data_IF_851810196275
#
_entry.id   IF_851810196275
#
_cell.length_a   1.000
_cell.length_b   1.000
_cell.length_c   1.000
_cell.angle_alpha   90.00
_cell.angle_beta   90.00
_cell.angle_gamma   90.00
#
_symmetry.space_group_name_H-M   'P 1'
#
loop_
_entity.id
_entity.type
_entity.pdbx_description
1 polymer ?
2 non-polymer ?
3 non-polymer ?
4 water ?
#
# COMPACT_ATOMS: atom_id res chain seq x y z
N UNK A 18 31.98 -5.87 -1.17
CA UNK A 18 32.51 -7.18 -1.65
C UNK A 18 32.72 -7.17 -3.17
N UNK A 19 31.63 -7.07 -3.92
CA UNK A 19 31.71 -7.03 -5.38
C UNK A 19 31.59 -5.59 -5.87
N UNK A 20 31.73 -5.39 -7.17
CA UNK A 20 31.61 -4.07 -7.73
C UNK A 20 30.78 -4.11 -9.01
N UNK A 21 29.77 -3.23 -9.10
CA UNK A 21 28.91 -3.15 -10.27
C UNK A 21 29.40 -1.96 -11.09
N UNK A 22 29.98 -2.24 -12.25
CA UNK A 22 30.51 -1.20 -13.14
C UNK A 22 29.44 -0.23 -13.63
N UNK A 23 28.30 -0.77 -14.04
CA UNK A 23 27.19 0.02 -14.57
C UNK A 23 26.68 1.13 -13.65
N UNK A 24 26.55 0.84 -12.37
CA UNK A 24 26.06 1.83 -11.41
C UNK A 24 27.17 2.40 -10.53
N UNK A 25 28.38 1.85 -10.68
CA UNK A 25 29.56 2.29 -9.93
C UNK A 25 29.36 2.11 -8.42
N UNK A 26 28.76 0.99 -8.04
CA UNK A 26 28.50 0.71 -6.63
C UNK A 26 28.93 -0.69 -6.21
N UNK A 27 29.58 -0.80 -5.05
CA UNK A 27 30.00 -2.09 -4.54
C UNK A 27 28.80 -2.71 -3.82
N UNK A 28 28.77 -4.03 -3.73
CA UNK A 28 27.65 -4.72 -3.11
C UNK A 28 28.03 -6.14 -2.71
N UNK A 29 27.06 -6.87 -2.19
CA UNK A 29 27.25 -8.25 -1.78
C UNK A 29 26.32 -9.07 -2.67
N UNK A 30 26.89 -10.01 -3.42
CA UNK A 30 26.09 -10.84 -4.31
C UNK A 30 25.03 -11.62 -3.54
N UNK A 31 23.84 -11.72 -4.13
CA UNK A 31 22.74 -12.43 -3.52
C UNK A 31 22.21 -13.45 -4.51
N UNK A 32 21.44 -14.43 -4.01
CA UNK A 32 20.86 -15.46 -4.88
C UNK A 32 19.67 -14.83 -5.59
N UNK A 33 19.80 -14.53 -6.87
CA UNK A 33 18.68 -13.92 -7.57
C UNK A 33 17.38 -14.69 -7.47
N UNK A 34 16.41 -14.40 -8.36
CA UNK A 34 15.12 -15.10 -8.33
C UNK A 34 15.30 -16.61 -8.41
N UNK A 35 14.64 -17.35 -7.54
CA UNK A 35 14.75 -18.80 -7.53
C UNK A 35 14.33 -19.38 -8.87
N UNK A 36 14.76 -20.60 -9.17
CA UNK A 36 14.37 -21.22 -10.42
C UNK A 36 13.01 -21.88 -10.27
N UNK A 37 12.67 -22.25 -9.03
CA UNK A 37 11.37 -22.84 -8.72
C UNK A 37 10.44 -21.65 -8.83
N UNK A 38 9.41 -21.75 -9.66
CA UNK A 38 8.51 -20.62 -9.81
C UNK A 38 7.08 -20.93 -9.42
N UNK A 39 6.36 -19.89 -9.00
CA UNK A 39 4.96 -20.04 -8.64
C UNK A 39 4.23 -20.64 -9.84
N UNK A 40 3.10 -21.28 -9.58
CA UNK A 40 2.31 -21.86 -10.65
C UNK A 40 1.76 -20.68 -11.45
N UNK A 41 1.72 -20.83 -12.76
CA UNK A 41 1.21 -19.77 -13.62
C UNK A 41 -0.12 -19.23 -13.09
N UNK A 42 -0.84 -20.06 -12.35
CA UNK A 42 -2.11 -19.63 -11.78
C UNK A 42 -1.90 -18.60 -10.68
N UNK A 43 -0.90 -18.83 -9.82
CA UNK A 43 -0.61 -17.89 -8.75
C UNK A 43 0.06 -16.64 -9.31
N UNK A 44 0.91 -16.82 -10.31
CA UNK A 44 1.58 -15.70 -10.95
C UNK A 44 0.56 -14.67 -11.37
N UNK A 45 -0.61 -15.15 -11.80
CA UNK A 45 -1.67 -14.24 -12.26
C UNK A 45 -2.50 -13.68 -11.12
N UNK A 46 -2.02 -13.87 -9.89
CA UNK A 46 -2.69 -13.36 -8.70
C UNK A 46 -1.78 -12.35 -7.96
N UNK A 47 -0.53 -12.26 -8.37
CA UNK A 47 0.43 -11.35 -7.76
C UNK A 47 0.04 -9.91 -8.04
N UNK A 48 -0.06 -9.12 -6.97
CA UNK A 48 -0.43 -7.73 -7.14
C UNK A 48 -1.91 -7.46 -7.35
N UNK A 49 -2.73 -8.50 -7.22
CA UNK A 49 -4.17 -8.35 -7.39
C UNK A 49 -4.77 -7.82 -6.10
N UNK A 50 -5.88 -7.09 -6.22
CA UNK A 50 -6.55 -6.57 -5.03
C UNK A 50 -7.12 -7.73 -4.21
N UNK A 51 -8.20 -8.35 -4.69
CA UNK A 51 -8.81 -9.51 -4.02
C UNK A 51 -9.69 -9.16 -2.82
N UNK A 52 -10.57 -8.18 -2.98
CA UNK A 52 -11.46 -7.80 -1.90
C UNK A 52 -12.32 -8.97 -1.45
N UNK A 53 -12.52 -9.12 -0.13
CA UNK A 53 -13.33 -10.21 0.41
C UNK A 53 -14.78 -10.16 -0.07
N UNK A 54 -15.26 -8.96 -0.40
CA UNK A 54 -16.63 -8.80 -0.89
C UNK A 54 -16.66 -8.82 -2.42
N UNK A 55 -15.75 -9.60 -3.01
CA UNK A 55 -15.63 -9.73 -4.46
C UNK A 55 -15.52 -8.37 -5.15
N UNK A 59 -13.74 -10.44 -11.27
CA UNK A 59 -12.74 -9.39 -11.45
C UNK A 59 -11.38 -9.95 -11.88
N UNK A 60 -11.41 -11.09 -12.58
CA UNK A 60 -10.19 -11.71 -13.06
C UNK A 60 -10.29 -11.95 -14.57
N UNK A 61 -10.38 -10.84 -15.31
CA UNK A 61 -10.48 -10.88 -16.76
C UNK A 61 -9.10 -11.20 -17.32
N UNK A 62 -9.00 -11.46 -18.63
CA UNK A 62 -7.68 -11.76 -19.20
C UNK A 62 -6.73 -10.60 -18.92
N UNK A 63 -7.30 -9.42 -18.72
CA UNK A 63 -6.51 -8.23 -18.43
C UNK A 63 -5.94 -8.31 -17.03
N UNK A 64 -6.82 -8.41 -16.04
CA UNK A 64 -6.39 -8.50 -14.65
C UNK A 64 -5.33 -9.57 -14.50
N UNK A 65 -5.54 -10.71 -15.17
CA UNK A 65 -4.57 -11.80 -15.09
C UNK A 65 -3.24 -11.46 -15.75
N UNK A 66 -3.29 -10.69 -16.83
CA UNK A 66 -2.08 -10.32 -17.55
C UNK A 66 -1.32 -9.23 -16.79
N UNK A 67 -2.08 -8.39 -16.10
CA UNK A 67 -1.52 -7.30 -15.31
C UNK A 67 -0.67 -7.91 -14.20
N UNK A 68 -1.25 -8.89 -13.52
CA UNK A 68 -0.57 -9.59 -12.44
C UNK A 68 0.63 -10.38 -12.93
N UNK A 69 0.45 -11.09 -14.03
CA UNK A 69 1.52 -11.91 -14.61
C UNK A 69 2.70 -11.02 -14.92
N UNK A 70 2.42 -9.84 -15.45
CA UNK A 70 3.46 -8.89 -15.78
C UNK A 70 4.15 -8.43 -14.51
N UNK A 71 3.37 -8.13 -13.46
CA UNK A 71 3.99 -7.69 -12.20
C UNK A 71 4.95 -8.75 -11.68
N UNK A 72 4.55 -10.02 -11.83
CA UNK A 72 5.36 -11.13 -11.36
C UNK A 72 6.70 -11.19 -12.09
N UNK A 73 6.65 -11.05 -13.41
CA UNK A 73 7.85 -11.08 -14.24
C UNK A 73 8.78 -9.93 -13.92
N UNK A 74 8.21 -8.74 -13.78
CA UNK A 74 9.01 -7.57 -13.48
C UNK A 74 9.61 -7.62 -12.08
N UNK A 75 8.85 -8.20 -11.15
CA UNK A 75 9.31 -8.36 -9.76
C UNK A 75 10.60 -9.17 -9.76
N UNK A 76 10.58 -10.32 -10.42
CA UNK A 76 11.78 -11.17 -10.45
C UNK A 76 12.92 -10.50 -11.18
N UNK A 77 12.61 -9.67 -12.15
CA UNK A 77 13.62 -8.96 -12.91
C UNK A 77 14.29 -7.90 -12.04
N UNK A 78 13.51 -7.18 -11.26
CA UNK A 78 14.08 -6.15 -10.37
C UNK A 78 14.85 -6.86 -9.25
N UNK A 79 14.41 -8.06 -8.90
CA UNK A 79 15.09 -8.82 -7.86
C UNK A 79 16.42 -9.30 -8.38
N UNK A 80 16.46 -9.57 -9.68
CA UNK A 80 17.69 -10.00 -10.31
C UNK A 80 18.67 -8.82 -10.30
N UNK A 81 18.15 -7.63 -10.60
CA UNK A 81 18.97 -6.41 -10.59
C UNK A 81 19.54 -6.17 -9.20
N UNK A 82 18.69 -6.26 -8.17
CA UNK A 82 19.13 -6.05 -6.80
C UNK A 82 20.28 -6.97 -6.40
N UNK A 83 20.14 -8.26 -6.70
CA UNK A 83 21.17 -9.24 -6.35
C UNK A 83 22.50 -9.00 -7.05
N UNK A 84 22.48 -8.18 -8.09
CA UNK A 84 23.69 -7.85 -8.85
C UNK A 84 24.15 -6.43 -8.57
N UNK A 85 23.57 -5.79 -7.57
CA UNK A 85 23.97 -4.42 -7.27
C UNK A 85 23.45 -3.42 -8.29
N UNK A 86 22.60 -3.87 -9.20
CA UNK A 86 22.02 -3.01 -10.22
C UNK A 86 21.08 -1.95 -9.65
N UNK A 87 20.37 -2.29 -8.58
CA UNK A 87 19.48 -1.34 -7.90
C UNK A 87 20.19 -1.13 -6.58
N UNK A 88 20.40 0.12 -6.18
CA UNK A 88 21.15 0.40 -4.98
C UNK A 88 20.46 1.14 -3.84
N UNK A 89 19.23 1.58 -4.05
CA UNK A 89 18.48 2.25 -2.98
C UNK A 89 16.99 1.91 -3.09
N UNK A 90 16.22 2.21 -2.06
CA UNK A 90 14.78 1.93 -2.11
C UNK A 90 14.15 2.84 -3.17
N UNK A 91 14.54 4.11 -3.14
CA UNK A 91 14.06 5.10 -4.09
C UNK A 91 14.22 4.62 -5.54
N UNK A 92 15.30 3.88 -5.78
CA UNK A 92 15.56 3.36 -7.12
C UNK A 92 14.58 2.23 -7.41
N UNK A 93 14.35 1.37 -6.42
CA UNK A 93 13.41 0.26 -6.56
C UNK A 93 12.00 0.81 -6.79
N UNK A 94 11.63 1.83 -6.01
CA UNK A 94 10.32 2.45 -6.16
C UNK A 94 10.16 3.03 -7.56
N UNK A 95 11.28 3.46 -8.14
CA UNK A 95 11.27 4.01 -9.49
C UNK A 95 11.03 2.92 -10.52
N UNK A 96 11.65 1.77 -10.32
CA UNK A 96 11.44 0.67 -11.25
C UNK A 96 9.98 0.22 -11.09
N UNK A 97 9.47 0.25 -9.86
CA UNK A 97 8.09 -0.14 -9.61
C UNK A 97 7.15 0.85 -10.31
N UNK A 98 7.46 2.14 -10.24
CA UNK A 98 6.61 3.12 -10.89
C UNK A 98 6.62 2.99 -12.41
N UNK A 99 7.79 2.82 -13.01
CA UNK A 99 7.84 2.69 -14.46
C UNK A 99 7.08 1.44 -14.94
N UNK A 100 7.12 0.36 -14.17
CA UNK A 100 6.39 -0.84 -14.58
C UNK A 100 4.90 -0.51 -14.53
N UNK A 101 4.50 0.13 -13.44
CA UNK A 101 3.11 0.52 -13.23
C UNK A 101 2.59 1.42 -14.34
N UNK A 102 3.37 2.43 -14.71
CA UNK A 102 2.98 3.36 -15.76
C UNK A 102 2.83 2.68 -17.12
N UNK A 103 3.54 1.58 -17.33
CA UNK A 103 3.48 0.88 -18.61
C UNK A 103 2.14 0.17 -18.81
N UNK A 104 1.35 0.05 -17.73
CA UNK A 104 0.06 -0.61 -17.83
C UNK A 104 -1.06 0.38 -18.08
N UNK A 105 -0.71 1.67 -18.09
CA UNK A 105 -1.70 2.73 -18.32
C UNK A 105 -1.98 2.89 -19.81
N UNK A 106 -3.26 3.06 -20.14
CA UNK A 106 -3.69 3.24 -21.52
C UNK A 106 -3.14 4.56 -22.08
N UNK A 107 -2.72 4.52 -23.35
CA UNK A 107 -2.16 5.69 -24.03
C UNK A 107 -3.00 6.96 -23.84
N UNK A 108 -2.30 8.08 -23.62
CA UNK A 108 -2.96 9.36 -23.43
C UNK A 108 -3.79 9.44 -22.16
N UNK A 109 -3.45 8.63 -21.16
CA UNK A 109 -4.17 8.63 -19.89
C UNK A 109 -3.98 9.97 -19.15
N UNK A 110 -5.10 10.60 -18.73
CA UNK A 110 -4.96 11.87 -18.02
C UNK A 110 -4.47 11.69 -16.59
N UNK A 111 -4.55 10.46 -16.10
CA UNK A 111 -4.11 10.12 -14.75
C UNK A 111 -2.65 9.73 -14.71
N UNK A 112 -2.06 9.56 -15.88
CA UNK A 112 -0.66 9.17 -16.01
C UNK A 112 0.25 9.91 -15.04
N UNK A 113 0.07 11.22 -14.95
CA UNK A 113 0.89 12.07 -14.10
C UNK A 113 0.74 11.78 -12.61
N UNK A 114 -0.48 11.44 -12.19
CA UNK A 114 -0.73 11.11 -10.79
C UNK A 114 -0.05 9.78 -10.44
N UNK A 115 0.00 8.86 -11.39
CA UNK A 115 0.66 7.58 -11.17
C UNK A 115 2.18 7.71 -11.21
N UNK A 116 2.69 8.81 -11.76
CA UNK A 116 4.13 8.98 -11.85
C UNK A 116 4.68 9.95 -10.80
N UNK A 117 3.77 10.67 -10.14
CA UNK A 117 4.20 11.67 -9.18
C UNK A 117 4.04 11.38 -7.69
N UNK A 118 4.96 11.95 -6.91
CA UNK A 118 4.92 11.80 -5.47
C UNK A 118 3.88 12.79 -4.94
N UNK A 119 3.26 12.42 -3.84
CA UNK A 119 2.22 13.21 -3.19
C UNK A 119 2.80 14.44 -2.48
N UNK A 120 2.04 15.55 -2.48
CA UNK A 120 2.49 16.78 -1.80
C UNK A 120 1.42 17.26 -0.83
N UNK A 121 1.74 18.30 -0.07
CA UNK A 121 0.83 18.87 0.93
C UNK A 121 -0.55 19.31 0.43
N UNK A 122 -0.57 20.08 -0.66
CA UNK A 122 -1.86 20.52 -1.19
C UNK A 122 -2.35 19.59 -2.30
N UNK A 123 -2.65 18.34 -1.93
CA UNK A 123 -3.14 17.37 -2.89
C UNK A 123 -4.03 16.35 -2.18
N UNK A 124 -4.73 15.54 -2.98
CA UNK A 124 -5.64 14.51 -2.47
C UNK A 124 -4.96 13.61 -1.43
N UNK A 125 -5.64 13.40 -0.31
CA UNK A 125 -5.12 12.55 0.75
C UNK A 125 -6.26 11.81 1.43
N UNK A 126 -7.36 11.62 0.71
CA UNK A 126 -8.53 10.93 1.26
C UNK A 126 -9.13 9.85 0.37
N UNK A 127 -9.62 8.79 0.99
CA UNK A 127 -10.26 7.70 0.27
C UNK A 127 -11.63 7.43 0.90
N UNK A 128 -12.71 7.87 0.23
CA UNK A 128 -14.07 7.66 0.75
C UNK A 128 -14.30 6.15 0.84
N UNK A 129 -14.75 5.66 1.99
CA UNK A 129 -14.99 4.23 2.16
C UNK A 129 -16.30 3.73 1.56
N UNK A 130 -16.39 3.82 0.24
CA UNK A 130 -17.55 3.37 -0.51
C UNK A 130 -17.03 2.20 -1.33
N UNK A 131 -17.87 1.65 -2.20
CA UNK A 131 -17.47 0.51 -3.03
C UNK A 131 -16.26 0.93 -3.86
N UNK A 132 -15.25 0.05 -4.01
CA UNK A 132 -15.10 -1.31 -3.47
C UNK A 132 -14.51 -1.47 -2.08
N UNK A 133 -14.48 -0.40 -1.29
CA UNK A 133 -13.91 -0.46 0.06
C UNK A 133 -14.92 -0.76 1.17
N UNK A 134 -16.16 -1.02 0.79
CA UNK A 134 -17.24 -1.32 1.73
C UNK A 134 -16.85 -2.26 2.88
N UNK A 135 -16.08 -3.31 2.57
CA UNK A 135 -15.65 -4.28 3.58
C UNK A 135 -14.71 -3.73 4.65
N UNK A 136 -14.33 -2.47 4.52
CA UNK A 136 -13.43 -1.85 5.50
C UNK A 136 -14.24 -1.28 6.65
N UNK A 137 -15.50 -0.97 6.39
CA UNK A 137 -16.39 -0.41 7.39
C UNK A 137 -16.43 -1.31 8.62
N UNK A 138 -16.60 -2.62 8.39
CA UNK A 138 -16.67 -3.58 9.47
C UNK A 138 -15.35 -3.61 10.23
N UNK A 139 -14.26 -3.88 9.50
CA UNK A 139 -12.92 -3.94 10.09
C UNK A 139 -12.63 -2.76 11.03
N UNK A 140 -13.16 -1.59 10.72
CA UNK A 140 -12.92 -0.43 11.58
C UNK A 140 -13.79 -0.53 12.82
N UNK A 141 -15.10 -0.71 12.59
CA UNK A 141 -16.06 -0.83 13.69
C UNK A 141 -15.63 -1.89 14.71
N UNK A 142 -15.25 -3.07 14.22
CA UNK A 142 -14.82 -4.18 15.06
C UNK A 142 -13.35 -4.17 15.44
N UNK A 143 -12.63 -3.09 15.12
CA UNK A 143 -11.20 -3.02 15.42
C UNK A 143 -10.91 -2.88 16.91
N UNK A 144 -10.14 -3.82 17.43
CA UNK A 144 -9.78 -3.84 18.85
C UNK A 144 -9.13 -2.56 19.35
N UNK A 145 -8.69 -1.71 18.43
CA UNK A 145 -8.04 -0.45 18.82
C UNK A 145 -8.84 0.78 18.39
N UNK A 146 -10.05 0.56 17.89
CA UNK A 146 -10.88 1.69 17.46
C UNK A 146 -11.52 2.33 18.68
N UNK A 147 -11.75 3.65 18.61
CA UNK A 147 -12.36 4.35 19.73
C UNK A 147 -13.49 5.27 19.27
N UNK A 148 -14.59 5.26 20.02
CA UNK A 148 -15.73 6.11 19.69
C UNK A 148 -15.25 7.53 19.80
N UNK A 149 -15.77 8.41 18.95
CA UNK A 149 -15.33 9.79 18.96
C UNK A 149 -16.40 10.63 18.28
N UNK A 150 -16.36 11.94 18.48
CA UNK A 150 -17.32 12.84 17.85
C UNK A 150 -16.60 13.67 16.79
N UNK A 151 -17.05 13.51 15.55
CA UNK A 151 -16.49 14.20 14.40
C UNK A 151 -17.32 15.44 14.11
N UNK A 152 -16.66 16.54 13.78
CA UNK A 152 -17.35 17.77 13.48
C UNK A 152 -17.26 18.08 11.97
N UNK A 153 -18.42 18.28 11.35
CA UNK A 153 -18.46 18.57 9.93
C UNK A 153 -19.28 19.83 9.66
N UNK A 154 -18.86 20.60 8.66
CA UNK A 154 -19.53 21.84 8.30
C UNK A 154 -20.90 21.56 7.69
N UNK A 155 -21.06 20.36 7.12
CA UNK A 155 -22.30 19.96 6.49
C UNK A 155 -23.16 19.11 7.43
N UNK A 156 -22.80 17.84 7.55
CA UNK A 156 -23.53 16.90 8.40
C UNK A 156 -23.62 17.35 9.86
N UNK A 157 -22.77 18.31 10.24
CA UNK A 157 -22.75 18.76 11.61
C UNK A 157 -21.91 17.79 12.40
N UNK A 158 -22.32 17.47 13.63
CA UNK A 158 -21.55 16.55 14.45
C UNK A 158 -22.08 15.13 14.27
N UNK A 159 -21.15 14.18 14.18
CA UNK A 159 -21.50 12.78 13.98
C UNK A 159 -20.73 11.86 14.91
N UNK A 160 -21.31 10.70 15.19
CA UNK A 160 -20.66 9.72 16.06
C UNK A 160 -19.91 8.77 15.12
N UNK A 161 -18.60 8.74 15.26
CA UNK A 161 -17.78 7.89 14.40
C UNK A 161 -16.84 6.97 15.17
N UNK A 162 -16.66 5.77 14.63
CA UNK A 162 -15.74 4.81 15.21
C UNK A 162 -14.44 5.25 14.50
N UNK A 163 -13.40 5.54 15.28
CA UNK A 163 -12.16 6.00 14.67
C UNK A 163 -10.92 5.18 15.02
N UNK A 164 -10.22 4.73 13.99
CA UNK A 164 -8.98 3.99 14.19
C UNK A 164 -7.82 4.90 13.78
N UNK A 165 -6.95 5.23 14.72
CA UNK A 165 -5.81 6.09 14.41
C UNK A 165 -4.50 5.33 14.30
N UNK A 166 -4.09 5.03 13.06
CA UNK A 166 -2.84 4.31 12.82
C UNK A 166 -1.65 5.23 13.15
N UNK A 167 -0.69 4.71 13.91
CA UNK A 167 0.50 5.49 14.26
C UNK A 167 1.75 4.66 14.02
N UNK A 168 2.91 5.32 14.00
CA UNK A 168 4.18 4.66 13.80
C UNK A 168 5.25 5.21 14.72
N UNK A 169 6.24 4.38 15.01
CA UNK A 169 7.36 4.78 15.85
C UNK A 169 8.56 5.05 14.94
N UNK A 170 9.12 6.25 15.00
CA UNK A 170 10.28 6.55 14.17
C UNK A 170 11.29 7.39 14.94
N UNK A 171 12.38 6.75 15.35
CA UNK A 171 13.46 7.44 16.08
C UNK A 171 12.97 8.10 17.37
N UNK A 172 11.94 7.53 17.99
CA UNK A 172 11.42 8.10 19.23
C UNK A 172 10.26 9.04 18.99
N UNK A 173 10.00 9.34 17.73
CA UNK A 173 8.91 10.23 17.36
C UNK A 173 7.75 9.33 16.94
N UNK A 174 6.61 9.47 17.61
CA UNK A 174 5.44 8.69 17.29
C UNK A 174 4.56 9.54 16.40
N UNK A 175 4.41 9.13 15.15
CA UNK A 175 3.63 9.92 14.21
C UNK A 175 2.35 9.24 13.74
N UNK A 176 1.36 10.05 13.35
CA UNK A 176 0.10 9.50 12.86
C UNK A 176 0.19 9.23 11.37
N UNK A 177 -0.19 8.03 10.97
CA UNK A 177 -0.17 7.72 9.55
C UNK A 177 -1.61 7.89 9.08
N UNK A 178 -2.28 6.77 8.83
CA UNK A 178 -3.66 6.75 8.37
C UNK A 178 -4.72 6.74 9.47
N UNK A 179 -5.80 7.48 9.22
CA UNK A 179 -6.91 7.60 10.15
C UNK A 179 -8.21 7.13 9.47
N UNK A 180 -8.87 6.15 10.05
CA UNK A 180 -10.13 5.63 9.52
C UNK A 180 -11.34 6.21 10.29
N UNK A 181 -12.27 6.82 9.56
CA UNK A 181 -13.48 7.41 10.13
C UNK A 181 -14.71 6.61 9.62
N UNK A 182 -15.56 6.15 10.53
CA UNK A 182 -16.76 5.43 10.13
C UNK A 182 -17.98 5.90 10.93
N UNK A 183 -18.84 6.67 10.28
CA UNK A 183 -20.05 7.20 10.91
C UNK A 183 -20.97 6.05 11.33
N UNK A 184 -21.47 6.13 12.56
CA UNK A 184 -22.34 5.08 13.08
C UNK A 184 -23.85 5.36 13.09
N UNK A 185 -24.24 6.63 12.96
CA UNK A 185 -25.68 7.00 12.96
C UNK A 185 -26.30 6.80 11.57
N UNK A 186 -26.54 5.54 11.21
CA UNK A 186 -27.10 5.19 9.92
C UNK A 186 -28.32 6.00 9.46
N UNK A 187 -29.42 5.85 10.18
CA UNK A 187 -30.65 6.56 9.83
C UNK A 187 -30.45 8.06 9.68
N UNK A 188 -29.76 8.66 10.64
CA UNK A 188 -29.51 10.09 10.62
C UNK A 188 -28.76 10.52 9.36
N UNK A 189 -27.85 9.67 8.90
CA UNK A 189 -27.06 9.95 7.71
C UNK A 189 -27.91 9.88 6.44
N UNK A 190 -28.77 8.88 6.35
CA UNK A 190 -29.66 8.73 5.20
C UNK A 190 -30.41 10.03 4.98
N UNK A 191 -30.92 10.61 6.07
CA UNK A 191 -31.67 11.86 6.01
C UNK A 191 -30.82 13.08 5.72
N UNK A 192 -29.64 13.14 6.31
CA UNK A 192 -28.74 14.26 6.07
C UNK A 192 -28.38 14.34 4.58
N UNK A 193 -28.03 13.19 4.01
CA UNK A 193 -27.67 13.10 2.60
C UNK A 193 -28.82 13.57 1.71
N UNK A 194 -30.01 13.04 1.95
CA UNK A 194 -31.19 13.38 1.17
C UNK A 194 -31.43 14.88 1.14
N UNK A 195 -31.28 15.53 2.30
CA UNK A 195 -31.47 16.97 2.38
C UNK A 195 -30.38 17.70 1.59
N UNK A 196 -29.13 17.34 1.83
CA UNK A 196 -27.99 17.96 1.15
C UNK A 196 -28.00 17.71 -0.36
N UNK A 197 -28.40 16.50 -0.75
CA UNK A 197 -28.43 16.14 -2.16
C UNK A 197 -29.44 17.01 -2.90
N UNK A 198 -30.15 17.86 -2.16
CA UNK A 198 -31.14 18.75 -2.74
C UNK A 198 -30.76 20.20 -2.52
N UNK A 199 -29.90 20.45 -1.55
CA UNK A 199 -29.45 21.81 -1.24
C UNK A 199 -28.14 22.14 -1.94
N UNK A 200 -27.45 21.12 -2.42
CA UNK A 200 -26.16 21.31 -3.09
C UNK A 200 -26.15 20.63 -4.46
N UNK A 201 -27.08 19.68 -4.65
CA UNK A 201 -27.14 18.97 -5.91
C UNK A 201 -26.13 17.84 -5.94
N UNK A 202 -26.47 16.74 -6.59
CA UNK A 202 -25.58 15.58 -6.69
C UNK A 202 -24.13 15.98 -6.97
N UNK A 203 -23.95 17.06 -7.73
CA UNK A 203 -22.63 17.53 -8.10
C UNK A 203 -21.87 18.09 -6.90
N UNK A 204 -22.23 19.30 -6.48
CA UNK A 204 -21.57 19.95 -5.35
C UNK A 204 -21.38 18.99 -4.17
N UNK A 205 -22.32 18.08 -3.99
CA UNK A 205 -22.23 17.11 -2.90
C UNK A 205 -21.01 16.22 -3.08
N UNK A 206 -20.97 15.48 -4.18
CA UNK A 206 -19.86 14.57 -4.45
C UNK A 206 -18.50 15.23 -4.27
N UNK A 207 -18.41 16.50 -4.61
CA UNK A 207 -17.15 17.22 -4.46
C UNK A 207 -16.81 17.31 -2.98
N UNK A 208 -17.73 17.82 -2.18
CA UNK A 208 -17.50 17.93 -0.75
C UNK A 208 -17.39 16.55 -0.14
N UNK A 209 -18.10 15.60 -0.74
CA UNK A 209 -18.11 14.23 -0.26
C UNK A 209 -16.88 13.48 -0.71
N UNK A 210 -16.06 14.12 -1.53
CA UNK A 210 -14.84 13.48 -1.99
C UNK A 210 -13.78 13.61 -0.91
N UNK A 211 -13.94 14.63 -0.07
CA UNK A 211 -13.01 14.86 1.03
C UNK A 211 -13.67 14.66 2.39
N UNK A 212 -14.98 14.89 2.48
CA UNK A 212 -15.66 14.77 3.76
C UNK A 212 -16.74 13.68 3.87
N UNK A 213 -16.60 12.60 3.13
CA UNK A 213 -17.56 11.53 3.20
C UNK A 213 -17.47 10.95 4.61
N UNK A 214 -18.60 10.92 5.34
CA UNK A 214 -18.66 10.40 6.71
C UNK A 214 -17.79 9.16 6.93
N UNK A 215 -17.79 8.27 5.95
CA UNK A 215 -17.01 7.04 6.02
C UNK A 215 -15.78 7.25 5.11
N UNK A 216 -14.60 7.43 5.69
CA UNK A 216 -13.40 7.67 4.88
C UNK A 216 -12.08 7.38 5.57
N UNK A 217 -11.02 7.34 4.75
CA UNK A 217 -9.67 7.12 5.25
C UNK A 217 -8.91 8.40 5.00
N UNK A 218 -8.41 9.02 6.06
CA UNK A 218 -7.59 10.23 5.90
C UNK A 218 -6.16 9.67 5.92
N UNK A 219 -5.50 9.77 4.77
CA UNK A 219 -4.17 9.23 4.63
C UNK A 219 -3.05 10.03 5.28
N UNK A 220 -1.91 9.37 5.44
CA UNK A 220 -0.73 9.95 6.02
C UNK A 220 -0.45 11.33 5.44
N UNK A 221 -0.14 12.28 6.31
CA UNK A 221 0.17 13.62 5.89
C UNK A 221 1.45 13.56 5.04
N UNK A 222 1.44 14.26 3.91
CA UNK A 222 2.59 14.26 3.01
C UNK A 222 3.84 14.82 3.65
N UNK A 223 3.64 15.69 4.64
CA UNK A 223 4.74 16.31 5.34
C UNK A 223 5.68 15.28 5.99
N UNK A 224 5.23 14.04 6.12
CA UNK A 224 6.05 12.99 6.73
C UNK A 224 6.77 12.11 5.72
N UNK A 225 6.51 12.32 4.43
CA UNK A 225 7.16 11.51 3.39
C UNK A 225 8.69 11.48 3.42
N UNK A 226 9.34 12.65 3.57
CA UNK A 226 10.81 12.66 3.60
C UNK A 226 11.44 11.71 4.63
N UNK A 227 11.05 11.82 5.91
CA UNK A 227 11.66 10.92 6.89
C UNK A 227 11.19 9.48 6.65
N UNK A 228 9.99 9.31 6.07
CA UNK A 228 9.53 7.96 5.80
C UNK A 228 10.36 7.37 4.63
N UNK A 229 10.57 8.16 3.58
CA UNK A 229 11.37 7.66 2.47
C UNK A 229 12.80 7.36 2.96
N UNK A 230 13.33 8.19 3.84
CA UNK A 230 14.67 7.91 4.37
C UNK A 230 14.62 6.61 5.15
N UNK A 231 13.60 6.43 5.97
CA UNK A 231 13.51 5.17 6.72
C UNK A 231 13.40 3.96 5.78
N UNK A 232 12.63 4.08 4.71
CA UNK A 232 12.51 2.98 3.75
C UNK A 232 13.87 2.62 3.13
N UNK A 233 14.70 3.64 2.90
CA UNK A 233 16.04 3.43 2.36
C UNK A 233 16.87 2.68 3.41
N UNK A 234 16.69 3.01 4.68
CA UNK A 234 17.42 2.32 5.75
C UNK A 234 17.01 0.84 5.84
N UNK A 235 15.74 0.53 5.62
CA UNK A 235 15.30 -0.86 5.67
C UNK A 235 15.81 -1.64 4.48
N UNK A 236 15.89 -0.96 3.33
CA UNK A 236 16.42 -1.57 2.11
C UNK A 236 17.88 -1.93 2.33
N UNK A 237 18.64 -1.01 2.90
CA UNK A 237 20.04 -1.24 3.17
C UNK A 237 20.19 -2.49 4.02
N UNK A 238 19.33 -2.64 5.03
CA UNK A 238 19.38 -3.82 5.89
C UNK A 238 18.96 -5.06 5.14
N UNK A 239 17.87 -4.94 4.39
CA UNK A 239 17.29 -6.04 3.65
C UNK A 239 18.17 -6.68 2.58
N UNK A 240 19.16 -5.95 2.08
CA UNK A 240 20.01 -6.54 1.06
C UNK A 240 21.28 -7.16 1.63
N UNK A 241 21.26 -7.44 2.94
CA UNK A 241 22.40 -8.09 3.59
C UNK A 241 22.43 -9.54 3.13
N UNK A 242 23.63 -10.11 3.04
CA UNK A 242 23.79 -11.48 2.60
C UNK A 242 23.85 -12.48 3.76
N UNK A 243 23.75 -11.96 4.99
CA UNK A 243 23.83 -12.78 6.20
C UNK A 243 22.55 -12.73 7.05
N UNK A 244 21.40 -12.74 6.39
CA UNK A 244 20.11 -12.70 7.07
C UNK A 244 19.40 -14.04 6.98
N UNK A 245 18.86 -14.49 8.11
CA UNK A 245 18.11 -15.74 8.14
C UNK A 245 16.78 -15.41 7.48
N UNK A 246 16.10 -16.41 6.93
CA UNK A 246 14.82 -16.17 6.29
C UNK A 246 13.78 -15.59 7.24
N UNK A 247 13.98 -15.77 8.54
CA UNK A 247 13.06 -15.22 9.53
C UNK A 247 13.31 -13.72 9.63
N UNK A 248 14.59 -13.34 9.67
CA UNK A 248 14.98 -11.93 9.76
C UNK A 248 14.61 -11.24 8.45
N UNK A 249 14.75 -11.98 7.36
CA UNK A 249 14.47 -11.47 6.03
C UNK A 249 12.99 -11.19 5.81
N UNK A 250 12.14 -12.14 6.16
CA UNK A 250 10.70 -11.96 6.00
C UNK A 250 10.21 -10.77 6.81
N UNK A 251 10.78 -10.59 7.99
CA UNK A 251 10.39 -9.47 8.85
C UNK A 251 10.68 -8.14 8.19
N UNK A 252 11.88 -8.01 7.61
CA UNK A 252 12.27 -6.78 6.93
C UNK A 252 11.36 -6.47 5.76
N UNK A 253 11.01 -7.50 5.00
CA UNK A 253 10.13 -7.36 3.85
C UNK A 253 8.74 -6.88 4.29
N UNK A 254 8.24 -7.45 5.38
CA UNK A 254 6.93 -7.07 5.90
C UNK A 254 6.96 -5.60 6.36
N UNK A 255 8.05 -5.21 7.01
CA UNK A 255 8.21 -3.82 7.49
C UNK A 255 8.23 -2.84 6.32
N UNK A 256 9.07 -3.14 5.34
CA UNK A 256 9.21 -2.31 4.16
C UNK A 256 7.83 -2.14 3.52
N UNK A 257 7.11 -3.25 3.39
CA UNK A 257 5.78 -3.25 2.80
C UNK A 257 4.85 -2.39 3.67
N UNK A 258 4.94 -2.57 4.99
CA UNK A 258 4.10 -1.80 5.91
C UNK A 258 4.30 -0.29 5.76
N UNK A 259 5.55 0.14 5.86
CA UNK A 259 5.87 1.55 5.76
C UNK A 259 5.48 2.16 4.43
N UNK A 260 5.84 1.48 3.34
CA UNK A 260 5.54 1.95 1.99
C UNK A 260 4.04 2.05 1.74
N UNK A 261 3.31 1.00 2.07
CA UNK A 261 1.87 1.01 1.84
C UNK A 261 1.20 2.04 2.73
N UNK A 262 1.61 2.11 4.01
CA UNK A 262 0.99 3.05 4.92
C UNK A 262 1.33 4.50 4.61
N UNK A 263 2.52 4.73 4.05
CA UNK A 263 2.92 6.09 3.72
C UNK A 263 2.12 6.57 2.50
N UNK A 264 1.94 5.68 1.53
CA UNK A 264 1.22 6.02 0.31
C UNK A 264 1.98 7.21 -0.30
N UNK A 265 3.24 6.99 -0.69
CA UNK A 265 4.12 8.00 -1.28
C UNK A 265 3.64 8.73 -2.53
N UNK A 266 2.96 8.03 -3.42
CA UNK A 266 2.50 8.67 -4.65
C UNK A 266 1.02 9.00 -4.69
N UNK A 267 0.69 9.98 -5.51
CA UNK A 267 -0.68 10.43 -5.64
C UNK A 267 -1.56 9.28 -6.08
N UNK A 268 -0.96 8.34 -6.80
CA UNK A 268 -1.71 7.22 -7.33
C UNK A 268 -0.80 6.01 -7.49
N UNK A 269 -1.35 4.81 -7.29
CA UNK A 269 -0.59 3.60 -7.48
C UNK A 269 0.32 3.09 -6.37
N UNK A 270 0.22 3.67 -5.18
CA UNK A 270 1.07 3.27 -4.08
C UNK A 270 1.00 1.79 -3.67
N UNK A 271 -0.20 1.22 -3.64
CA UNK A 271 -0.29 -0.17 -3.21
C UNK A 271 0.44 -1.12 -4.17
N UNK A 272 0.28 -0.91 -5.48
CA UNK A 272 0.97 -1.74 -6.48
C UNK A 272 2.49 -1.62 -6.30
N UNK A 273 2.99 -0.39 -6.20
CA UNK A 273 4.41 -0.14 -6.02
C UNK A 273 4.99 -0.74 -4.75
N UNK A 274 4.24 -0.59 -3.66
CA UNK A 274 4.63 -1.09 -2.36
C UNK A 274 4.81 -2.59 -2.39
N UNK A 275 3.81 -3.30 -2.92
CA UNK A 275 3.86 -4.75 -3.01
C UNK A 275 4.96 -5.21 -3.97
N UNK A 276 5.11 -4.46 -5.04
CA UNK A 276 6.12 -4.75 -6.05
C UNK A 276 7.50 -4.67 -5.40
N UNK A 277 7.73 -3.60 -4.62
CA UNK A 277 9.02 -3.43 -3.95
C UNK A 277 9.31 -4.56 -2.98
N UNK A 278 8.35 -4.83 -2.10
CA UNK A 278 8.49 -5.88 -1.11
C UNK A 278 8.85 -7.21 -1.74
N UNK A 279 8.16 -7.58 -2.82
CA UNK A 279 8.43 -8.86 -3.46
C UNK A 279 9.72 -8.88 -4.28
N UNK A 280 10.18 -7.69 -4.72
CA UNK A 280 11.42 -7.60 -5.49
C UNK A 280 12.54 -7.88 -4.50
N UNK A 281 12.45 -7.32 -3.31
CA UNK A 281 13.46 -7.58 -2.30
C UNK A 281 13.51 -9.07 -1.93
N UNK A 282 12.34 -9.70 -1.76
CA UNK A 282 12.29 -11.12 -1.41
C UNK A 282 12.86 -11.95 -2.56
N UNK A 283 12.50 -11.56 -3.77
CA UNK A 283 12.93 -12.26 -4.96
C UNK A 283 14.46 -12.26 -5.10
N UNK A 284 15.09 -11.15 -4.71
CA UNK A 284 16.54 -11.04 -4.77
C UNK A 284 17.22 -12.07 -3.88
N UNK A 285 16.50 -12.53 -2.86
CA UNK A 285 17.05 -13.51 -1.94
C UNK A 285 16.59 -14.93 -2.28
N UNK A 286 15.88 -15.08 -3.39
CA UNK A 286 15.44 -16.40 -3.78
C UNK A 286 14.03 -16.71 -3.29
N UNK A 287 13.58 -15.99 -2.27
CA UNK A 287 12.26 -16.22 -1.73
C UNK A 287 11.19 -15.97 -2.79
N UNK A 288 10.39 -16.98 -3.09
CA UNK A 288 9.33 -16.82 -4.07
C UNK A 288 8.01 -16.69 -3.32
N UNK A 289 7.69 -15.48 -2.91
CA UNK A 289 6.48 -15.18 -2.17
C UNK A 289 5.20 -15.43 -2.98
N UNK A 290 4.31 -16.31 -2.47
CA UNK A 290 3.06 -16.63 -3.15
C UNK A 290 2.11 -15.44 -3.01
N UNK A 291 1.02 -15.40 -3.79
CA UNK A 291 0.08 -14.28 -3.70
C UNK A 291 -0.64 -14.18 -2.36
N UNK A 292 -1.27 -13.05 -2.10
CA UNK A 292 -2.01 -12.86 -0.85
C UNK A 292 -3.35 -13.63 -0.90
N UNK A 293 -3.75 -14.19 0.23
CA UNK A 293 -4.99 -14.95 0.34
C UNK A 293 -6.20 -14.12 -0.09
N UNK A 294 -7.15 -14.76 -0.75
CA UNK A 294 -8.36 -14.07 -1.21
C UNK A 294 -9.00 -13.35 -0.03
N UNK A 295 -9.34 -12.08 -0.21
CA UNK A 295 -9.93 -11.31 0.88
C UNK A 295 -8.90 -10.47 1.61
N UNK A 296 -7.62 -10.83 1.45
CA UNK A 296 -6.52 -10.09 2.07
C UNK A 296 -5.92 -9.06 1.13
N UNK A 297 -6.29 -7.79 1.31
CA UNK A 297 -5.77 -6.70 0.49
C UNK A 297 -4.61 -6.06 1.27
N UNK A 298 -3.39 -6.45 0.91
CA UNK A 298 -2.14 -5.99 1.53
C UNK A 298 -2.09 -4.58 2.12
N UNK A 299 -2.21 -3.56 1.29
CA UNK A 299 -2.14 -2.20 1.78
C UNK A 299 -3.16 -1.89 2.87
N UNK A 300 -4.40 -2.34 2.67
CA UNK A 300 -5.46 -2.12 3.64
C UNK A 300 -5.14 -2.87 4.93
N UNK A 301 -4.64 -4.10 4.82
CA UNK A 301 -4.28 -4.85 6.02
C UNK A 301 -3.20 -4.09 6.76
N UNK A 302 -2.30 -3.44 6.01
CA UNK A 302 -1.22 -2.68 6.62
C UNK A 302 -1.75 -1.41 7.27
N UNK A 303 -2.59 -0.67 6.56
CA UNK A 303 -3.14 0.56 7.11
C UNK A 303 -3.95 0.36 8.37
N UNK A 304 -4.53 -0.83 8.51
CA UNK A 304 -5.35 -1.18 9.65
C UNK A 304 -4.55 -1.74 10.82
N UNK A 305 -3.23 -1.71 10.76
CA UNK A 305 -2.48 -2.23 11.88
C UNK A 305 -1.19 -1.52 12.22
N UNK A 306 -0.67 -1.87 13.40
CA UNK A 306 0.57 -1.33 13.89
C UNK A 306 1.66 -2.12 13.22
N UNK A 307 2.83 -1.51 13.12
CA UNK A 307 3.98 -2.15 12.47
C UNK A 307 4.31 -3.56 12.96
N UNK A 308 4.43 -3.71 14.27
CA UNK A 308 4.77 -5.00 14.85
C UNK A 308 3.72 -6.08 14.62
N UNK A 309 2.45 -5.74 14.80
CA UNK A 309 1.41 -6.73 14.57
C UNK A 309 1.35 -7.09 13.09
N UNK A 310 1.65 -6.13 12.22
CA UNK A 310 1.64 -6.41 10.78
C UNK A 310 2.75 -7.39 10.43
N UNK A 311 3.93 -7.20 11.04
CA UNK A 311 5.07 -8.08 10.79
C UNK A 311 4.77 -9.48 11.28
N UNK A 312 4.10 -9.56 12.43
CA UNK A 312 3.74 -10.83 13.04
C UNK A 312 2.81 -11.65 12.16
N UNK A 313 1.81 -11.00 11.57
CA UNK A 313 0.85 -11.72 10.72
C UNK A 313 1.11 -11.70 9.21
N UNK A 314 2.21 -11.11 8.77
CA UNK A 314 2.50 -11.06 7.35
C UNK A 314 2.40 -12.43 6.71
N UNK A 315 3.14 -13.39 7.26
CA UNK A 315 3.12 -14.75 6.72
C UNK A 315 1.72 -15.33 6.54
N UNK A 316 0.84 -15.09 7.51
CA UNK A 316 -0.51 -15.64 7.45
C UNK A 316 -1.40 -14.98 6.41
N UNK A 317 -1.00 -13.80 5.94
CA UNK A 317 -1.76 -13.09 4.93
C UNK A 317 -1.52 -13.68 3.55
N UNK A 318 -0.42 -14.42 3.43
CA UNK A 318 -0.05 -15.06 2.17
C UNK A 318 -0.59 -16.48 2.09
N UNK A 319 -0.69 -17.01 0.87
CA UNK A 319 -1.22 -18.35 0.67
C UNK A 319 -0.57 -19.47 1.51
N UNK A 320 0.36 -20.21 0.92
CA UNK A 320 1.02 -21.32 1.62
C UNK A 320 1.97 -20.94 2.77
N UNK A 321 3.27 -20.90 2.47
CA UNK A 321 4.32 -20.57 3.44
C UNK A 321 4.99 -21.78 4.12
X LIG B 1 -4.92 3.50 -6.99
X LIG B 1 -5.98 3.78 -5.99
X LIG B 1 -5.44 3.38 -8.38
X LIG B 1 -3.74 4.54 -6.84
X LIG B 1 -3.25 1.29 -6.04
X LIG B 1 -2.01 1.57 -6.77
X LIG B 1 -3.17 1.47 -4.57
X LIG B 1 -4.50 2.06 -6.60
X LIG B 1 -3.63 -0.13 -6.63
X LIG B 1 -4.84 -0.85 -6.29
X LIG B 1 -4.61 -2.33 -6.12
X LIG B 1 -5.17 -3.17 -7.21
X LIG B 1 -3.15 -2.80 -6.07
X LIG B 1 -3.17 -3.99 -5.24
X LIG B 1 -2.86 -3.00 -7.56
X LIG B 1 -1.69 -3.79 -7.86
X LIG B 1 -4.14 -3.67 -8.06
X LIG B 1 -4.44 -3.43 -9.51
X LIG B 1 -4.30 -2.28 -10.24
X LIG B 1 -4.67 -2.44 -11.53
X LIG B 1 -5.06 -3.73 -11.61
X LIG B 1 -5.57 -4.52 -12.72
X LIG B 1 -5.74 -4.11 -13.94
X LIG B 1 -5.86 -5.84 -12.40
X LIG B 1 -5.70 -6.37 -11.11
X LIG B 1 -5.23 -5.66 -10.08
X LIG B 1 -4.94 -4.37 -10.37
X LIG C 1 -5.45 3.10 -1.82
X LIG C 1 -4.54 2.85 -0.60
X LIG C 1 -6.31 4.34 -1.51
X LIG C 1 -6.38 1.90 -2.08
X LIG C 1 -4.62 3.37 -3.00
X LIG C 1 -3.70 1.72 -0.82
X LIG C 1 -7.18 4.64 -2.61
X LIG C 1 -5.62 0.72 -2.38
#
# INVERSE_FOLDING_TARGET
GAMGCVSSKSTTVLSPQTSFNEASRTSFRALPGPSQRQLEVYDQCLIGAARWPDDSSKSNTPENRAYCQSMYNSIRSAGDEISRGGITSFEELWGRATEWRLSKLQRGEPLYSAFASERTSDTDAVTPLVKPYKSVLARVVDHEDAHDEIMQDNLFGDLNVKVYRQTAYLHGNVIPLNTFRVATDTEYLRDRVAHLRTELGAKALKQHLQRYNPDRIDHTNASYLPIIKDHLNDLYRQAISSDLSQAELISLIARTHWWAASAMPDQRGSAAKAEFAARAIASAHGIELPPFRNGNVSDIEAMLSGEEEFVEKYRSLLDSDCF
ADP PB O1B O2B O3B PA O1A O2A O3A O5' C5' C4' O4' C3' O3' C2' O2' C1' N9 C8 N7 C5 C6 N6 N1 C2 N3 C4
TRS C C1 C2 C3 N O1 O2 O3
#
